data_IF_135949476092
#
_entry.id   IF_135949476092
#
_cell.length_a   1.000
_cell.length_b   1.000
_cell.length_c   1.000
_cell.angle_alpha   90.00
_cell.angle_beta   90.00
_cell.angle_gamma   90.00
#
_symmetry.space_group_name_H-M   'P 1'
#
loop_
_entity.id
_entity.type
_entity.pdbx_description
1 polymer ?
#
# COMPACT_ATOMS: atom_id res chain seq x y z
N UNK A 1 10.23 -37.93 26.35
CA UNK A 1 9.25 -38.07 26.01
C UNK A 1 8.47 -36.51 25.44
N UNK A 2 8.27 -35.60 26.47
CA UNK A 2 8.08 -33.92 26.08
C UNK A 2 8.66 -33.56 25.13
N UNK A 3 9.88 -33.56 24.70
CA UNK A 3 10.72 -32.81 23.83
C UNK A 3 10.39 -33.74 21.80
N UNK A 4 9.74 -34.87 21.91
CA UNK A 4 8.92 -35.35 20.79
C UNK A 4 7.89 -35.11 20.33
N UNK A 5 7.18 -34.70 20.86
CA UNK A 5 5.76 -34.63 20.83
C UNK A 5 5.48 -33.08 20.10
N UNK A 6 6.84 -32.37 20.81
CA UNK A 6 6.52 -30.69 20.47
C UNK A 6 7.17 -30.76 18.94
N UNK A 7 7.98 -31.54 18.43
CA UNK A 7 8.99 -32.04 17.04
C UNK A 7 7.36 -32.34 15.97
N UNK A 8 6.57 -33.42 16.11
CA UNK A 8 5.36 -33.39 15.85
C UNK A 8 4.68 -32.96 15.22
N UNK A 9 4.33 -31.94 16.48
CA UNK A 9 3.30 -30.44 16.13
C UNK A 9 3.89 -29.56 15.41
N UNK A 10 5.44 -29.17 15.54
CA UNK A 10 5.72 -28.09 14.47
C UNK A 10 5.73 -28.83 13.31
N UNK A 11 6.26 -30.44 12.59
CA UNK A 11 6.21 -30.48 11.70
C UNK A 11 4.75 -30.65 10.83
N UNK A 12 3.58 -30.80 11.81
CA UNK A 12 2.61 -30.35 11.36
C UNK A 12 2.06 -29.37 10.93
N UNK A 13 2.25 -28.21 11.41
CA UNK A 13 2.26 -26.85 11.80
C UNK A 13 2.93 -26.15 10.41
N UNK A 14 4.23 -26.48 10.25
CA UNK A 14 5.20 -26.03 9.32
C UNK A 14 4.29 -27.35 7.56
N UNK A 15 4.04 -28.25 7.72
CA UNK A 15 3.30 -28.74 6.81
C UNK A 15 2.03 -27.81 6.13
N UNK A 16 1.23 -27.61 7.11
CA UNK A 16 -0.12 -26.59 6.87
C UNK A 16 0.44 -25.14 5.74
N UNK A 17 1.69 -24.47 6.79
CA UNK A 17 1.68 -23.41 6.24
C UNK A 17 2.46 -23.58 4.69
N UNK A 18 2.88 -24.63 4.62
CA UNK A 18 3.84 -24.67 3.22
C UNK A 18 3.20 -25.33 1.93
N UNK A 19 1.70 -25.95 2.54
CA UNK A 19 0.49 -26.35 1.74
C UNK A 19 -0.33 -24.99 1.50
N UNK A 20 -0.19 -24.05 2.36
CA UNK A 20 -1.08 -23.06 1.99
C UNK A 20 -0.66 -21.60 1.22
N UNK A 21 1.00 -21.69 1.51
CA UNK A 21 2.11 -21.06 0.46
C UNK A 21 2.08 -21.36 -1.05
N UNK A 22 2.31 -23.08 -1.18
CA UNK A 22 1.90 -23.59 -2.39
C UNK A 22 1.02 -23.37 -3.15
N UNK A 23 -0.58 -23.63 -2.44
CA UNK A 23 -1.48 -23.37 -3.17
C UNK A 23 -1.73 -22.02 -3.77
N UNK A 24 -0.94 -20.65 -2.49
CA UNK A 24 -1.31 -19.47 -3.13
C UNK A 24 -0.07 -18.93 -4.16
N UNK A 25 1.15 -19.56 -4.36
CA UNK A 25 2.15 -19.24 -5.17
C UNK A 25 1.78 -20.21 -6.58
N UNK A 26 0.84 -21.58 -6.48
CA UNK A 26 0.34 -21.90 -7.62
C UNK A 26 -1.19 -21.03 -8.48
N UNK A 27 -1.58 -20.20 -7.63
CA UNK A 27 -3.04 -19.80 -7.66
C UNK A 27 -2.63 -18.13 -8.05
N UNK A 28 -1.46 -17.53 -8.41
CA UNK A 28 -0.31 -16.31 -8.27
C UNK A 28 -1.15 -15.81 -7.38
N UNK A 29 -1.59 -15.73 -6.48
CA UNK A 29 -2.64 -14.99 -5.97
C UNK A 29 -1.89 -13.74 -4.82
N UNK A 30 -1.75 -12.51 -5.43
CA UNK A 30 -1.09 -11.39 -4.56
C UNK A 30 -2.44 -10.85 -3.73
N UNK A 31 -2.23 -10.45 -2.52
CA UNK A 31 -2.97 -9.54 -1.57
C UNK A 31 -3.00 -7.87 -2.25
N UNK A 32 -4.44 -7.66 -2.14
CA UNK A 32 -5.13 -6.40 -3.24
C UNK A 32 -4.24 -4.93 -1.92
N UNK A 33 -3.94 -4.71 -3.46
CA UNK A 33 -3.18 -3.33 -3.03
C UNK A 33 -4.32 -2.05 -2.64
N UNK A 34 -4.32 -2.13 -1.22
CA UNK A 34 -5.00 -1.19 -0.62
C UNK A 34 -4.74 0.49 -1.08
N UNK A 35 -5.28 1.29 -1.56
CA UNK A 35 -4.86 2.64 -1.18
C UNK A 35 -4.95 3.48 0.18
N UNK A 36 -4.02 4.02 0.31
CA UNK A 36 -3.92 4.70 1.76
C UNK A 36 -4.98 5.71 1.50
N UNK A 37 -5.34 5.84 3.44
CA UNK A 37 -6.93 7.15 3.44
C UNK A 37 -6.33 8.29 2.96
N UNK A 38 -7.28 9.21 2.35
CA UNK A 38 -6.67 10.24 1.99
C UNK A 38 -6.94 11.12 3.66
N UNK A 39 -5.53 11.82 3.53
CA UNK A 39 -5.48 12.72 4.56
C UNK A 39 -6.19 14.33 4.14
N UNK A 40 -6.99 14.89 5.78
CA UNK A 40 -7.50 16.09 5.64
C UNK A 40 -6.32 17.12 5.38
N UNK A 41 -5.46 16.58 5.89
CA UNK A 41 -3.74 17.67 5.96
C UNK A 41 -3.53 18.27 4.63
N UNK A 42 -3.65 16.90 3.89
CA UNK A 42 -3.12 17.00 2.77
C UNK A 42 -3.76 18.03 1.60
N UNK A 43 -5.24 17.80 2.01
CA UNK A 43 -6.70 18.70 1.36
C UNK A 43 -6.59 19.63 1.09
N UNK A 44 -6.27 20.23 2.97
CA UNK A 44 -5.77 21.61 3.83
C UNK A 44 -4.66 22.29 2.76
N UNK A 45 -3.15 21.27 2.50
CA UNK A 45 -2.43 22.01 2.38
C UNK A 45 -2.89 22.66 0.35
N UNK A 46 -3.30 21.34 0.12
CA UNK A 46 -3.64 21.84 -1.57
C UNK A 46 -4.28 22.84 -1.67
N UNK A 47 -5.94 23.14 -0.81
CA UNK A 47 -6.85 24.14 -0.32
C UNK A 47 -6.64 25.41 -0.21
N UNK A 48 -5.26 25.40 0.61
CA UNK A 48 -4.75 26.61 0.99
C UNK A 48 -3.84 27.45 0.10
N UNK A 49 -2.94 26.61 -0.97
CA UNK A 49 -1.94 27.07 -1.71
C UNK A 49 -2.53 27.83 -2.91
N UNK A 50 -3.81 27.47 -2.36
CA UNK A 50 -4.61 28.19 -3.80
C UNK A 50 -5.33 29.83 -2.98
N UNK A 51 -4.42 31.12 -3.35
CA UNK A 51 -4.50 32.20 -3.23
C UNK A 51 -4.93 33.28 -3.96
N UNK A 52 -6.17 34.14 -4.15
CA UNK A 52 -5.92 34.79 -4.88
C UNK A 52 -5.81 36.43 -4.72
N UNK A 53 -4.83 36.72 -4.80
CA UNK A 53 -4.36 37.94 -4.76
C UNK A 53 -4.32 39.30 -5.41
N UNK A 54 -5.01 40.22 -5.48
CA UNK A 54 -5.16 41.80 -5.74
C UNK A 54 -4.61 42.50 -5.63
N UNK A 55 -3.76 42.98 -6.51
CA UNK A 55 -3.13 44.56 -6.09
C UNK A 55 -2.16 44.76 -6.89
N UNK A 56 -1.25 45.63 -7.05
CA UNK A 56 -0.07 46.11 -7.71
C UNK A 56 1.14 45.87 -7.48
N UNK A 57 2.22 45.25 -8.10
CA UNK A 57 3.34 45.43 -7.69
C UNK A 57 4.00 46.23 -7.44
N UNK A 58 5.34 47.01 -6.82
CA UNK A 58 5.89 48.31 -6.68
C UNK A 58 6.14 48.41 -8.28
N UNK A 59 5.98 49.34 -8.46
CA UNK A 59 6.67 50.39 -9.67
C UNK A 59 7.65 51.47 -8.99
N UNK A 60 8.68 51.13 -9.71
CA UNK A 60 9.99 51.85 -10.02
C UNK A 60 9.60 53.00 -11.09
N UNK A 61 9.60 54.38 -10.48
CA UNK A 61 9.40 55.48 -11.09
C UNK A 61 11.02 55.93 -11.72
N UNK A 62 12.06 55.75 -10.87
CA UNK A 62 13.51 56.25 -10.23
C UNK A 62 14.01 55.45 -9.88
N UNK A 63 15.20 54.38 -10.79
CA UNK A 63 15.93 53.43 -10.16
C UNK A 63 17.02 53.99 -9.50
N UNK A 64 17.18 53.79 -8.40
CA UNK A 64 18.51 54.24 -7.49
C UNK A 64 19.40 54.49 -8.08
N UNK A 65 20.24 55.58 -8.26
CA UNK A 65 21.73 55.37 -8.29
C UNK A 65 22.63 56.13 -8.20
N UNK A 66 24.27 56.61 -8.47
CA UNK A 66 25.31 56.78 -7.62
C UNK A 66 26.38 57.61 -9.03
N UNK A 67 26.72 58.57 -8.35
CA UNK A 67 27.28 60.09 -8.82
C UNK A 67 28.16 60.06 -7.70
N UNK A 68 29.52 59.80 -8.62
CA UNK A 68 30.66 60.20 -7.74
C UNK A 68 31.06 59.98 -6.19
N UNK A 69 30.23 58.65 -5.73
CA UNK A 69 30.36 57.93 -4.31
C UNK A 69 29.15 58.42 -3.86
N UNK A 70 28.29 59.66 -3.96
CA UNK A 70 27.40 60.05 -3.75
C UNK A 70 25.69 58.59 -4.03
N UNK A 71 25.10 58.31 -2.86
CA UNK A 71 24.03 57.32 -3.52
C UNK A 71 22.63 58.18 -3.55
N UNK A 72 22.00 57.94 -4.46
CA UNK A 72 20.80 58.59 -4.39
C UNK A 72 19.55 57.55 -4.29
N UNK A 73 18.57 57.48 -3.07
CA UNK A 73 17.94 56.27 -3.24
C UNK A 73 16.67 56.79 -4.90
N UNK A 74 15.98 55.40 -5.31
CA UNK A 74 14.93 55.56 -6.24
C UNK A 74 13.90 55.76 -5.25
N UNK A 75 12.79 56.39 -6.83
CA UNK A 75 11.91 56.42 -6.28
C UNK A 75 10.63 55.26 -6.83
N UNK A 76 9.86 54.76 -6.00
CA UNK A 76 9.38 53.18 -6.23
C UNK A 76 7.63 53.63 -5.67
N UNK A 77 6.73 53.46 -6.42
CA UNK A 77 5.46 53.21 -5.74
C UNK A 77 4.92 51.89 -4.82
N UNK A 78 4.65 52.14 -3.99
CA UNK A 78 4.81 50.60 -3.08
C UNK A 78 3.36 49.45 -3.65
N UNK A 79 3.94 48.79 -3.76
CA UNK A 79 2.85 47.47 -4.50
C UNK A 79 2.09 47.50 -2.81
N UNK A 80 1.01 47.12 -3.54
CA UNK A 80 -0.31 47.44 -2.52
C UNK A 80 -1.26 46.26 -2.84
N UNK A 81 -1.10 45.16 -1.77
CA UNK A 81 -2.08 43.98 -2.17
C UNK A 81 -3.72 44.18 -1.22
N UNK A 82 -4.57 44.69 -2.57
CA UNK A 82 -5.70 45.33 -2.02
C UNK A 82 -6.63 43.71 -1.09
N UNK A 83 -6.70 42.52 -1.43
CA UNK A 83 -6.79 41.94 -1.34
C UNK A 83 -6.43 40.39 -1.41
N UNK A 84 -6.05 39.41 -0.37
CA UNK A 84 -6.02 38.21 -0.47
C UNK A 84 -6.63 37.33 -0.01
N UNK A 85 -7.43 36.11 -1.05
CA UNK A 85 -8.16 35.38 -0.44
C UNK A 85 -8.02 33.92 -0.60
N UNK A 86 -7.62 33.07 0.53
CA UNK A 86 -7.19 31.61 0.60
C UNK A 86 -8.21 30.49 0.55
N UNK A 87 -8.34 30.05 -0.26
CA UNK A 87 -9.53 28.83 -0.22
C UNK A 87 -9.36 27.52 0.39
N UNK A 88 -9.06 27.79 1.51
CA UNK A 88 -8.57 26.81 2.45
C UNK A 88 -10.06 26.14 3.20
N UNK A 89 -11.46 26.93 2.56
CA UNK A 89 -12.74 26.59 3.20
C UNK A 89 -13.27 25.38 2.10
N UNK A 90 -12.63 25.05 0.85
CA UNK A 90 -12.95 24.21 0.34
C UNK A 90 -12.51 22.71 0.43
N UNK A 91 -11.39 22.73 1.80
CA UNK A 91 -10.89 21.47 2.18
C UNK A 91 -11.60 20.54 2.01
N UNK A 92 -12.57 20.73 3.19
CA UNK A 92 -13.99 19.52 3.91
C UNK A 92 -14.61 19.08 2.37
N UNK A 93 -14.75 19.80 1.17
CA UNK A 93 -15.10 19.47 -0.18
C UNK A 93 -14.54 18.47 -0.87
N UNK A 94 -13.01 19.07 -1.12
CA UNK A 94 -11.92 18.21 -1.67
C UNK A 94 -11.83 16.50 -1.24
N UNK A 95 -11.62 16.63 0.34
CA UNK A 95 -11.70 15.58 1.55
C UNK A 95 -12.78 14.77 1.05
N UNK A 96 -13.96 14.96 0.93
CA UNK A 96 -14.90 14.53 0.95
C UNK A 96 -15.31 13.47 -0.32
N UNK A 97 -14.74 14.16 -1.51
CA UNK A 97 -14.44 13.60 -2.60
C UNK A 97 -13.38 12.81 -2.73
N UNK A 98 -12.26 13.05 -2.05
CA UNK A 98 -10.98 12.04 -2.25
C UNK A 98 -11.66 10.58 -1.22
N UNK A 99 -12.10 10.84 -0.30
CA UNK A 99 -12.25 10.01 1.01
C UNK A 99 -13.53 9.25 -0.12
N UNK A 100 -14.25 9.70 -1.05
CA UNK A 100 -15.34 8.90 -1.88
C UNK A 100 -15.06 7.72 -2.77
N UNK A 101 -13.76 9.07 -3.33
CA UNK A 101 -12.79 8.17 -4.85
C UNK A 101 -12.17 6.48 -3.78
N UNK A 102 -11.93 7.36 -3.07
CA UNK A 102 -10.94 5.68 -2.21
C UNK A 102 -12.00 4.79 -1.69
N UNK A 103 -13.20 4.87 -1.18
CA UNK A 103 -14.05 3.78 -1.01
C UNK A 103 -14.47 3.17 -2.21
N UNK A 104 -15.04 3.73 -3.22
CA UNK A 104 -14.91 3.07 -4.39
C UNK A 104 -13.53 2.06 -5.18
N UNK A 105 -12.54 2.57 -4.81
CA UNK A 105 -11.15 2.37 -5.34
C UNK A 105 -11.06 0.67 -4.96
N UNK A 106 -11.05 0.70 -2.60
CA UNK A 106 -10.70 -0.12 -2.53
C UNK A 106 -11.93 -1.27 -2.15
N UNK A 107 -13.14 -1.00 -2.44
CA UNK A 107 -14.53 -1.59 -2.66
C UNK A 107 -13.78 -2.64 -4.02
N UNK A 108 -13.47 -1.94 -4.92
CA UNK A 108 -13.08 -2.54 -6.09
C UNK A 108 -11.69 -3.74 -6.26
N UNK A 109 -10.84 -3.00 -5.44
CA UNK A 109 -9.48 -3.71 -5.21
C UNK A 109 -9.84 -5.42 -4.61
N UNK A 110 -10.69 -5.00 -3.54
CA UNK A 110 -11.45 -6.25 -2.69
C UNK A 110 -11.72 -7.17 -3.65
N UNK A 111 -13.07 -6.76 -4.36
CA UNK A 111 -13.85 -7.80 -5.31
C UNK A 111 -12.92 -8.22 -6.72
N UNK A 112 -12.02 -7.59 -7.28
CA UNK A 112 -11.02 -8.31 -8.08
C UNK A 112 -9.92 -9.40 -7.23
N UNK A 113 -9.65 -9.09 -5.96
CA UNK A 113 -8.86 -9.76 -5.30
C UNK A 113 -10.09 -11.45 -4.93
N UNK A 114 -11.40 -11.31 -4.52
CA UNK A 114 -11.96 -12.47 -4.22
C UNK A 114 -12.48 -12.85 -5.54
N UNK A 115 -12.73 -12.33 -6.82
CA UNK A 115 -12.23 -12.94 -7.93
C UNK A 115 -10.95 -13.39 -8.64
N UNK A 116 -10.10 -13.28 -8.19
CA UNK A 116 -9.07 -13.32 -8.51
C UNK A 116 -8.50 -15.47 -7.86
N UNK A 117 -9.30 -15.18 -6.47
CA UNK A 117 -9.18 -16.40 -5.59
C UNK A 117 -9.97 -17.53 -6.05
N UNK A 118 -11.26 -16.86 -6.57
CA UNK A 118 -12.07 -17.73 -7.56
C UNK A 118 -11.47 -17.99 -9.00
N UNK A 119 -10.93 -17.61 -9.44
CA UNK A 119 -10.59 -18.03 -11.04
C UNK A 119 -9.19 -18.95 -10.63
N UNK A 120 -8.50 -18.71 -9.60
CA UNK A 120 -7.22 -19.06 -9.76
C UNK A 120 -7.73 -20.50 -9.12
N UNK A 121 -8.61 -20.63 -8.17
CA UNK A 121 -9.28 -22.19 -7.77
C UNK A 121 -8.91 -22.89 -8.89
N UNK A 122 -10.24 -22.49 -9.53
CA UNK A 122 -10.52 -23.40 -10.64
C UNK A 122 -9.13 -23.56 -11.59
N UNK A 123 -8.60 -22.71 -11.91
CA UNK A 123 -7.03 -23.23 -12.51
C UNK A 123 -6.65 -24.61 -12.07
N UNK A 124 -6.22 -23.92 -10.92
CA UNK A 124 -5.88 -24.96 -9.83
C UNK A 124 -6.33 -26.25 -10.12
N UNK A 125 -7.84 -26.52 -10.17
CA UNK A 125 -8.53 -27.89 -10.42
C UNK A 125 -8.60 -28.86 -11.54
N UNK A 126 -8.33 -27.38 -13.20
CA UNK A 126 -8.08 -28.14 -13.98
C UNK A 126 -6.91 -28.77 -14.43
N UNK A 127 -6.39 -27.82 -13.43
CA UNK A 127 -4.50 -28.55 -13.56
C UNK A 127 -4.15 -29.41 -12.28
N UNK A 128 -5.37 -29.97 -12.24
CA UNK A 128 -5.05 -31.19 -11.21
C UNK A 128 -4.63 -32.43 -11.64
N UNK A 129 -4.75 -32.53 -13.00
CA UNK A 129 -3.74 -33.69 -13.98
C UNK A 129 -2.10 -33.64 -13.69
N UNK A 130 -2.11 -32.13 -13.78
CA UNK A 130 -0.35 -32.20 -13.43
C UNK A 130 0.23 -31.42 -11.98
N UNK A 131 -0.35 -30.44 -12.21
CA UNK A 131 -0.42 -30.50 -10.34
C UNK A 131 -0.39 -31.58 -9.03
N UNK A 132 -1.17 -32.34 -9.27
CA UNK A 132 -2.17 -33.07 -8.37
C UNK A 132 -0.95 -34.36 -8.32
N UNK A 133 -0.27 -34.90 -9.07
CA UNK A 133 1.32 -35.74 -9.31
C UNK A 133 2.12 -35.57 -8.74
N UNK A 134 2.58 -33.91 -8.35
CA UNK A 134 3.11 -33.26 -8.04
C UNK A 134 2.89 -33.24 -6.09
N UNK A 135 1.81 -33.09 -5.79
CA UNK A 135 1.21 -32.94 -4.73
C UNK A 135 1.35 -34.01 -3.91
N UNK A 136 0.69 -34.93 -4.70
CA UNK A 136 0.61 -36.32 -4.15
C UNK A 136 2.14 -36.77 -3.63
N UNK A 137 2.96 -36.73 -4.47
CA UNK A 137 4.42 -36.90 -4.35
C UNK A 137 4.93 -36.15 -3.21
N UNK A 138 4.62 -35.10 -3.19
CA UNK A 138 4.91 -34.03 -1.93
C UNK A 138 4.69 -34.99 -0.74
N UNK A 139 3.14 -35.09 -0.56
CA UNK A 139 2.29 -35.59 0.47
C UNK A 139 2.52 -36.71 0.97
N UNK A 140 3.48 -37.54 0.12
CA UNK A 140 3.53 -38.77 0.11
C UNK A 140 5.31 -38.81 0.86
N UNK A 141 5.99 -37.99 0.80
CA UNK A 141 7.50 -37.59 1.11
C UNK A 141 6.99 -37.07 2.69
N UNK A 142 5.95 -36.61 2.92
CA UNK A 142 5.47 -35.34 4.18
C UNK A 142 5.40 -36.77 5.20
N UNK A 143 4.01 -37.85 4.68
CA UNK A 143 3.82 -38.69 5.71
C UNK A 143 4.33 -39.43 5.46
N UNK A 144 5.41 -39.80 4.87
CA UNK A 144 6.49 -40.77 4.97
C UNK A 144 7.53 -40.53 6.29
N UNK A 145 7.88 -39.15 6.39
CA UNK A 145 8.75 -38.89 7.15
C UNK A 145 7.79 -38.72 8.57
N UNK A 146 6.56 -38.32 8.57
CA UNK A 146 6.33 -38.43 9.96
C UNK A 146 5.61 -40.00 10.74
N UNK A 147 5.20 -40.25 9.66
CA UNK A 147 4.94 -41.60 9.87
C UNK A 147 6.36 -42.31 10.79
N UNK A 148 7.53 -41.92 9.76
CA UNK A 148 9.06 -42.35 10.16
C UNK A 148 9.15 -41.70 11.55
N UNK A 149 8.85 -40.88 11.80
CA UNK A 149 8.96 -40.20 13.40
C UNK A 149 8.20 -40.44 14.52
N UNK A 150 6.61 -41.11 13.82
CA UNK A 150 5.68 -41.71 15.08
C UNK A 150 6.17 -42.99 14.92
N UNK A 151 7.08 -43.94 14.17
CA UNK A 151 7.53 -45.24 14.29
C UNK A 151 8.97 -45.35 15.71
N UNK A 152 9.57 -43.94 15.27
CA UNK A 152 10.86 -43.51 16.37
C UNK A 152 10.28 -43.27 17.82
N UNK A 153 9.12 -42.82 17.94
CA UNK A 153 8.45 -42.73 19.10
C UNK A 153 7.85 -44.12 19.97
N UNK A 154 7.56 -44.51 18.89
CA UNK A 154 6.69 -46.31 19.49
C UNK A 154 8.38 -46.70 19.97
N UNK A 155 9.21 -46.96 18.99
CA UNK A 155 10.52 -48.00 19.28
C UNK A 155 11.64 -47.21 20.56
N UNK A 156 11.52 -46.09 21.09
CA UNK A 156 12.19 -45.99 22.30
C UNK A 156 13.30 -45.39 22.11
N UNK A 157 13.59 -44.89 20.51
CA UNK A 157 15.06 -44.30 20.11
C UNK A 157 15.30 -43.02 19.75
N UNK A 158 15.72 -42.52 20.39
CA UNK A 158 16.52 -40.95 19.95
C UNK A 158 16.00 -40.53 18.57
#
# INVERSE_FOLDING_TARGET
MIGMGTKLIVYVLLFDIFLSLMVGAYGGISPPSIPPIPSYSFDQALASSIVWTVGWPPITLIPPFSILGANFPGVTIPGVTLFSISFSWLAPILYFIGWLTWMFQTTASVLMYLISIFTSSVTLLSSVPVVGPFLTAFILIVNFILIWEVVKLIRGGP
#
